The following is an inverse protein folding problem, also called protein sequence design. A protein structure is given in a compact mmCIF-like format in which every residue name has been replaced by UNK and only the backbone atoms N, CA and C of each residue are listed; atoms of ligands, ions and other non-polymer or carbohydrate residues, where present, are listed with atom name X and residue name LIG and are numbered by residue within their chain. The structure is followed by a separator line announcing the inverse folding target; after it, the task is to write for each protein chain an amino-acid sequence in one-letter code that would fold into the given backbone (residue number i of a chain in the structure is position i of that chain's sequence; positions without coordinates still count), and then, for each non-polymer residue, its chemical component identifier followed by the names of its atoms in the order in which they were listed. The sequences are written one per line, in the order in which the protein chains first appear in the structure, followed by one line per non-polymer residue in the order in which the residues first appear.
data_IF_502703526577
#
_entry.id   IF_502703526577
#
_cell.length_a   1.000
_cell.length_b   1.000
_cell.length_c   1.000
_cell.angle_alpha   90.00
_cell.angle_beta   90.00
_cell.angle_gamma   90.00
#
_symmetry.space_group_name_H-M   'P 1'
#
loop_
_entity.id
_entity.type
_entity.pdbx_description
1 polymer ?
#
# COMPACT_ATOMS: atom_id res chain seq x y z
N UNK A 1 -19.78 4.45 6.77
CA UNK A 1 -19.91 3.02 5.87
C UNK A 1 -18.52 2.36 6.03
N UNK A 2 -18.39 1.24 6.40
CA UNK A 2 -17.25 0.34 5.77
C UNK A 2 -16.83 -0.23 4.31
N UNK A 3 -16.01 0.25 4.22
CA UNK A 3 -14.76 -0.68 2.92
C UNK A 3 -14.18 -1.70 3.18
N UNK A 4 -14.54 -2.69 2.52
CA UNK A 4 -13.50 -3.84 1.93
C UNK A 4 -12.27 -3.79 1.76
N UNK A 5 -11.50 -4.68 2.74
CA UNK A 5 -9.87 -4.75 1.93
C UNK A 5 -9.52 -4.42 0.44
N UNK A 6 -10.35 -5.50 0.05
CA UNK A 6 -10.19 -5.14 -1.84
C UNK A 6 -10.29 -4.26 -2.02
N UNK A 7 -11.98 -3.14 -1.73
CA UNK A 7 -11.43 -1.69 -1.64
C UNK A 7 -10.59 -1.04 -1.70
N UNK A 8 -9.98 -0.88 -0.29
CA UNK A 8 -9.11 -0.40 -0.22
C UNK A 8 -7.35 -0.37 -1.09
N UNK A 9 -7.51 -1.64 -1.18
CA UNK A 9 -6.12 -2.31 -2.23
C UNK A 9 -6.52 -1.21 -3.50
N UNK A 10 -7.65 -1.67 -4.12
CA UNK A 10 -8.23 -1.21 -5.59
C UNK A 10 -7.93 0.68 -5.07
N UNK A 11 -8.25 1.36 -3.89
CA UNK A 11 -7.85 2.36 -4.04
C UNK A 11 -6.27 2.66 -4.05
N UNK A 12 -5.53 2.06 -3.50
CA UNK A 12 -3.88 2.32 -3.63
C UNK A 12 -3.82 2.56 -4.66
N UNK A 13 -3.96 1.07 -5.59
CA UNK A 13 -3.65 0.78 -6.55
C UNK A 13 -3.69 2.08 -7.57
N UNK A 14 -5.31 2.70 -7.68
CA UNK A 14 -5.61 3.37 -8.78
C UNK A 14 -4.94 4.81 -8.14
N UNK A 15 -4.27 5.15 -7.07
CA UNK A 15 -3.50 5.87 -6.29
C UNK A 15 -1.88 6.29 -6.90
N UNK A 16 -1.48 5.09 -6.78
CA UNK A 16 0.05 4.48 -7.17
C UNK A 16 0.41 3.81 -8.54
N UNK A 17 -0.13 4.27 -9.56
CA UNK A 17 -0.35 3.43 -10.93
C UNK A 17 1.17 2.77 -11.01
N UNK A 18 2.28 3.49 -10.28
CA UNK A 18 3.65 3.27 -10.51
C UNK A 18 4.10 1.67 -9.40
N UNK A 19 3.28 1.52 -8.74
CA UNK A 19 3.12 0.14 -8.17
C UNK A 19 2.81 -0.94 -9.47
N UNK A 20 1.53 -0.91 -9.98
CA UNK A 20 1.67 -1.76 -11.11
C UNK A 20 2.64 -1.45 -12.46
N UNK A 21 3.12 -0.35 -12.82
CA UNK A 21 3.77 -0.47 -14.15
C UNK A 21 5.26 -1.04 -13.75
N UNK A 22 5.54 -0.88 -12.56
CA UNK A 22 6.83 -1.62 -11.90
C UNK A 22 6.62 -3.14 -11.51
N UNK A 23 5.62 -3.24 -12.20
CA UNK A 23 4.91 -4.85 -11.87
C UNK A 23 5.10 -5.67 -10.14
N UNK A 24 4.72 -4.29 -9.23
CA UNK A 24 4.88 -4.39 -7.51
C UNK A 24 3.89 -5.47 -7.41
N UNK A 25 3.19 -6.34 -7.20
CA UNK A 25 2.51 -7.07 -6.09
C UNK A 25 1.80 -6.58 -4.70
N UNK A 26 0.67 -6.51 -4.77
CA UNK A 26 0.62 -5.46 -3.34
C UNK A 26 -0.44 -6.67 -2.78
N UNK A 27 -0.59 -6.72 -1.72
CA UNK A 27 -1.20 -7.45 -0.35
C UNK A 27 -1.66 -6.93 0.46
N UNK A 28 -3.13 -7.36 0.80
CA UNK A 28 -3.44 -6.48 2.05
C UNK A 28 -4.66 -7.01 2.86
N UNK A 29 -3.73 -7.01 4.14
CA UNK A 29 -4.77 -8.27 5.57
C UNK A 29 -5.11 -6.89 6.83
N UNK A 30 -6.18 -7.62 7.00
CA UNK A 30 -6.28 -6.43 8.48
C UNK A 30 -6.32 -7.43 9.04
N UNK A 31 -5.30 -7.34 10.97
CA UNK A 31 -4.50 -7.53 11.50
C UNK A 31 -5.48 -7.17 12.62
N UNK A 32 -6.39 -8.22 12.90
CA UNK A 32 -7.58 -7.94 13.88
C UNK A 32 -7.01 -8.27 15.69
N UNK A 33 -5.39 -8.39 15.62
CA UNK A 33 -5.08 -8.33 16.55
C UNK A 33 -4.49 -6.51 16.69
N UNK A 34 -3.71 -5.94 15.68
CA UNK A 34 -3.22 -4.30 15.95
C UNK A 34 -4.27 -3.82 15.25
N UNK A 35 -5.69 -3.90 14.81
CA UNK A 35 -6.85 -3.23 14.44
C UNK A 35 -6.18 -1.99 13.25
N UNK A 36 -5.17 -2.78 12.68
CA UNK A 36 -4.37 -1.81 11.75
C UNK A 36 -4.51 -3.16 10.06
N UNK A 37 -3.95 -2.37 9.11
CA UNK A 37 -4.13 -3.47 8.12
C UNK A 37 -2.62 -3.44 7.79
N UNK A 38 -2.31 -4.34 7.59
CA UNK A 38 -0.58 -5.22 6.88
C UNK A 38 -0.55 -4.74 5.16
N UNK A 39 -0.01 -4.16 5.02
CA UNK A 39 0.00 -4.04 3.21
C UNK A 39 1.30 -4.10 3.15
N UNK A 40 1.38 -5.24 2.19
CA UNK A 40 3.01 -5.33 1.83
C UNK A 40 2.71 -5.86 0.44
N UNK A 41 4.19 -4.97 -0.38
CA UNK A 41 4.83 -4.75 -1.42
C UNK A 41 5.52 -5.93 -1.85
N UNK A 42 5.57 -6.63 -2.99
CA UNK A 42 6.03 -7.71 -3.44
C UNK A 42 7.12 -7.85 -5.08
N UNK A 43 7.84 -7.87 -4.92
CA UNK A 43 8.32 -7.38 -6.31
C UNK A 43 9.64 -8.76 -6.39
N UNK A 44 9.51 -9.82 -7.21
CA UNK A 44 10.69 -10.78 -6.86
C UNK A 44 11.38 -11.39 -5.76
N UNK A 45 11.97 -11.29 -5.27
CA UNK A 45 12.53 -11.99 -4.08
C UNK A 45 13.10 -10.24 -2.81
N UNK A 46 11.72 -9.56 -3.31
CA UNK A 46 11.65 -8.44 -2.49
C UNK A 46 10.16 -8.24 -2.07
N UNK A 47 10.37 -7.94 0.07
CA UNK A 47 9.38 -7.87 0.06
C UNK A 47 9.54 -6.45 1.04
N UNK A 48 8.58 -5.85 1.27
CA UNK A 48 7.84 -4.38 1.89
C UNK A 48 7.07 -4.41 2.78
N UNK A 49 6.95 -4.91 3.89
CA UNK A 49 5.36 -4.61 5.00
C UNK A 49 5.53 -3.53 5.39
N UNK A 50 4.04 -2.71 5.99
CA UNK A 50 4.04 -1.73 6.29
C UNK A 50 2.45 -1.79 7.08
N UNK A 51 1.79 -1.32 7.93
CA UNK A 51 1.21 -1.22 8.93
C UNK A 51 0.05 0.46 7.57
N UNK A 52 -1.30 -0.04 8.13
CA UNK A 52 -2.17 1.28 7.84
C UNK A 52 -3.26 1.26 8.67
N UNK A 53 -2.68 2.33 9.64
CA UNK A 53 -4.10 2.33 10.76
C UNK A 53 -5.20 2.97 9.95
N UNK A 54 -6.46 2.22 10.70
CA UNK A 54 -7.89 2.37 10.28
C UNK A 54 -7.67 3.46 10.17
N UNK A 55 -7.47 4.72 10.39
CA UNK A 55 -8.02 6.45 10.60
C UNK A 55 -6.98 6.84 9.08
N UNK A 56 -5.94 6.71 8.95
CA UNK A 56 -4.89 6.89 7.59
C UNK A 56 -6.01 5.91 6.54
N UNK A 57 -6.36 4.50 6.87
CA UNK A 57 -7.17 4.06 5.66
C UNK A 57 -8.37 4.53 5.35
N UNK A 58 -8.94 5.27 6.32
CA UNK A 58 -10.41 6.09 5.90
C UNK A 58 -9.84 7.12 5.58
N UNK A 59 -8.95 8.06 5.66
CA UNK A 59 -8.48 9.16 4.98
C UNK A 59 -7.88 8.71 3.56
N UNK A 60 -7.49 7.58 3.33
CA UNK A 60 -6.98 7.55 2.33
C UNK A 60 -8.13 7.03 1.39
N UNK A 61 -9.49 6.46 1.76
CA UNK A 61 -10.53 6.17 0.90
C UNK A 61 -11.34 7.33 0.38
N UNK A 62 -11.10 8.84 1.41
CA UNK A 62 -11.68 10.06 0.95
C UNK A 62 -11.19 10.66 0.21
N UNK A 63 -9.84 10.34 -0.66
CA UNK A 63 -8.96 10.62 -1.55
C UNK A 63 -7.99 11.98 -0.89
N UNK A 64 -7.59 11.40 0.48
CA UNK A 64 -7.01 12.48 0.96
C UNK A 64 -5.59 12.76 0.85
N UNK A 65 -5.06 11.49 -0.09
CA UNK A 65 -3.60 10.86 -0.23
C UNK A 65 -3.14 10.17 1.25
N UNK A 66 -3.22 9.25 0.87
CA UNK A 66 -1.93 8.07 2.04
C UNK A 66 -0.89 9.10 2.02
N UNK A 67 -0.59 10.26 2.45
CA UNK A 67 0.58 10.88 2.61
C UNK A 67 1.72 9.74 2.48
N UNK A 68 1.34 8.95 3.90
CA UNK A 68 2.57 7.99 4.72
C UNK A 68 2.78 7.29 3.80
N UNK A 69 2.09 6.93 2.79
CA UNK A 69 1.85 5.21 1.87
C UNK A 69 2.38 5.58 0.88
N UNK A 70 2.46 6.71 0.33
CA UNK A 70 3.55 7.45 -0.67
C UNK A 70 4.27 7.58 -1.05
N UNK A 71 5.10 8.30 0.39
CA UNK A 71 6.98 8.07 0.60
C UNK A 71 7.36 6.54 0.33
N UNK A 72 6.60 6.25 1.13
CA UNK A 72 7.19 4.12 1.31
C UNK A 72 7.16 3.33 -0.01
N UNK A 73 6.28 4.12 -0.83
CA UNK A 73 5.91 3.34 -2.38
C UNK A 73 6.94 3.85 -2.81
N UNK A 74 7.26 5.47 -3.36
CA UNK A 74 8.50 6.04 -3.17
C UNK A 74 9.60 5.40 -3.36
N UNK A 75 10.08 5.43 -1.89
CA UNK A 75 11.37 4.69 -1.75
C UNK A 75 11.31 3.21 -2.20
N UNK A 76 10.46 2.72 -2.27
CA UNK A 76 10.15 1.00 -2.31
C UNK A 76 10.77 1.33 -3.62
N UNK A 77 9.96 1.71 -4.27
CA UNK A 77 10.39 1.66 -6.06
C UNK A 77 11.51 2.03 -6.41
N UNK A 78 12.31 3.33 -5.76
CA UNK A 78 13.93 3.63 -5.74
C UNK A 78 14.66 2.78 -5.64
N UNK A 79 14.77 2.59 -3.88
CA UNK A 79 15.42 0.95 -3.48
C UNK A 79 15.32 -0.52 -4.77
N UNK A 80 14.35 -0.49 -4.94
CA UNK A 80 13.94 -1.71 -6.18
C UNK A 80 14.87 -0.96 -7.57
N UNK A 81 14.65 0.29 -7.90
CA UNK A 81 15.45 0.54 -9.22
C UNK A 81 16.93 0.65 -9.54
N UNK A 82 17.34 1.32 -7.98
CA UNK A 82 19.19 1.64 -8.05
C UNK A 82 19.93 -0.02 -8.04
N UNK A 83 19.32 -0.82 -8.23
CA UNK A 83 20.16 -1.56 -8.21
C UNK A 83 20.11 -2.67 -9.80
N UNK A 84 19.33 -2.05 -10.77
CA UNK A 84 19.47 -2.90 -12.27
C UNK A 84 20.90 -2.24 -12.91
#
# INVERSE_FOLDING_TARGET
MGYSNVALKDKIMEMYPEITKHGISVSLDFDKAKHAYLLAFKKDNRELKTHIEKKDADECMDGIKCVYLGMQVGEFIKNFDERK
#
